data_IF_153534706787
#
_entry.id   IF_153534706787
#
_cell.length_a   1.000
_cell.length_b   1.000
_cell.length_c   1.000
_cell.angle_alpha   90.00
_cell.angle_beta   90.00
_cell.angle_gamma   90.00
#
_symmetry.space_group_name_H-M   'P 1'
#
loop_
_entity.id
_entity.type
_entity.pdbx_description
1 polymer ?
#
# COMPACT_ATOMS: atom_id res chain seq x y z
N UNK A 1 27.41 -32.18 43.02
CA UNK A 1 25.69 -31.61 42.95
C UNK A 1 25.74 -29.95 42.64
N UNK A 2 26.88 -29.42 42.29
CA UNK A 2 26.95 -27.92 42.44
C UNK A 2 27.09 -27.61 40.97
N UNK A 3 27.60 -28.17 39.99
CA UNK A 3 27.74 -27.85 38.60
C UNK A 3 26.44 -28.46 37.60
N UNK A 4 25.51 -29.33 37.98
CA UNK A 4 24.29 -29.26 37.24
C UNK A 4 23.51 -28.09 36.77
N UNK A 5 23.16 -27.45 37.88
CA UNK A 5 21.85 -26.35 38.34
C UNK A 5 22.64 -24.89 37.33
N UNK A 6 23.84 -24.85 37.54
CA UNK A 6 24.24 -24.14 36.28
C UNK A 6 24.01 -24.03 35.32
N UNK A 7 24.59 -25.04 34.37
CA UNK A 7 24.06 -25.28 33.25
C UNK A 7 22.60 -25.91 32.48
N UNK A 8 21.62 -25.85 33.31
CA UNK A 8 20.27 -25.97 34.00
C UNK A 8 20.19 -24.40 33.79
N UNK A 9 20.31 -23.62 34.23
CA UNK A 9 19.95 -22.08 34.32
C UNK A 9 20.38 -21.60 33.18
N UNK A 10 21.45 -21.34 32.85
CA UNK A 10 21.80 -20.83 31.13
C UNK A 10 20.68 -20.86 29.82
N UNK A 11 21.19 -22.47 30.09
CA UNK A 11 20.32 -23.09 28.81
C UNK A 11 18.38 -22.11 28.81
N UNK A 12 17.85 -22.40 30.24
CA UNK A 12 16.54 -22.00 30.23
C UNK A 12 16.85 -20.66 29.64
N UNK A 13 17.63 -19.66 30.17
CA UNK A 13 17.98 -18.29 29.96
C UNK A 13 17.98 -17.88 28.47
N UNK A 14 18.75 -18.89 27.73
CA UNK A 14 18.84 -18.65 26.22
C UNK A 14 17.63 -18.82 25.46
N UNK A 15 16.65 -19.40 26.06
CA UNK A 15 15.24 -19.78 25.29
C UNK A 15 14.31 -18.90 25.61
N UNK A 16 14.64 -17.70 25.95
CA UNK A 16 13.33 -16.58 26.48
C UNK A 16 13.90 -15.32 25.48
N UNK A 17 14.21 -15.70 24.22
CA UNK A 17 14.77 -14.13 23.96
C UNK A 17 14.67 -14.59 22.50
N UNK A 18 14.19 -15.73 22.25
CA UNK A 18 13.82 -15.63 20.12
C UNK A 18 12.04 -14.28 20.86
N UNK A 19 12.38 -13.54 20.96
CA UNK A 19 11.12 -12.89 20.30
C UNK A 19 10.37 -13.06 18.90
N UNK A 20 10.15 -13.71 18.73
CA UNK A 20 9.57 -13.46 16.87
C UNK A 20 9.12 -12.34 16.97
N UNK A 21 10.38 -12.19 16.21
CA UNK A 21 9.77 -10.34 14.98
C UNK A 21 9.66 -11.60 13.78
N UNK A 22 7.89 -11.84 14.83
CA UNK A 22 7.37 -11.94 12.83
C UNK A 22 6.81 -11.34 12.30
N UNK A 23 7.83 -11.55 10.83
CA UNK A 23 8.05 -11.60 9.74
C UNK A 23 6.57 -10.13 9.71
N UNK A 24 7.56 -8.80 9.72
CA UNK A 24 7.63 -7.72 9.42
C UNK A 24 6.25 -7.26 8.44
N UNK A 25 5.12 -7.90 8.44
CA UNK A 25 4.19 -7.44 7.65
C UNK A 25 3.96 -6.34 6.48
N UNK A 26 4.49 -6.91 5.68
CA UNK A 26 4.34 -5.65 4.02
C UNK A 26 3.34 -4.95 4.20
N UNK A 27 3.29 -3.83 4.80
CA UNK A 27 1.99 -2.92 5.13
C UNK A 27 1.66 -2.40 3.66
N UNK A 28 2.35 -2.09 2.13
CA UNK A 28 2.39 -1.99 1.49
C UNK A 28 1.34 -2.67 0.48
N UNK A 29 1.44 -4.08 0.84
CA UNK A 29 0.56 -5.30 -0.04
C UNK A 29 -0.23 -5.51 1.21
N UNK A 30 -1.15 -5.22 1.98
CA UNK A 30 -1.87 -5.72 3.17
C UNK A 30 -3.40 -5.76 1.93
N UNK A 31 -3.43 -7.11 2.05
CA UNK A 31 -5.25 -7.16 1.48
C UNK A 31 -6.36 -6.67 2.06
N UNK A 32 -6.93 -6.28 1.52
CA UNK A 32 -8.67 -5.42 2.36
C UNK A 32 -9.53 -5.78 1.76
N UNK A 33 -10.98 -5.73 2.57
CA UNK A 33 -12.10 -6.03 1.90
C UNK A 33 -12.94 -4.62 2.07
N UNK A 34 -13.52 -4.28 0.96
CA UNK A 34 -14.74 -3.02 0.38
C UNK A 34 -15.76 -3.54 -0.03
N UNK A 35 -16.05 -3.18 0.77
CA UNK A 35 -18.25 -3.66 0.64
C UNK A 35 -18.61 -5.44 0.22
N UNK A 36 -17.37 -6.40 0.74
CA UNK A 36 -17.32 -7.85 0.28
C UNK A 36 -16.99 -8.69 -0.82
N UNK A 37 -15.88 -7.39 -1.58
CA UNK A 37 -15.08 -7.42 -2.01
C UNK A 37 -13.48 -8.05 -1.70
N UNK A 38 -12.90 -9.09 -1.86
CA UNK A 38 -11.59 -9.27 -1.03
C UNK A 38 -10.62 -8.44 -2.48
N UNK A 39 -9.56 -7.69 -2.13
CA UNK A 39 -8.53 -7.20 -2.73
C UNK A 39 -7.29 -7.41 -2.48
N UNK A 40 -6.46 -8.06 -3.20
CA UNK A 40 -4.87 -7.99 -3.36
C UNK A 40 -4.16 -7.38 -4.12
N UNK A 41 -3.72 -6.18 -3.28
CA UNK A 41 -2.83 -5.58 -3.76
C UNK A 41 -1.28 -6.30 -4.10
N UNK A 42 -0.53 -5.85 -5.14
CA UNK A 42 1.05 -6.62 -5.68
C UNK A 42 1.71 -5.72 -6.17
N UNK A 43 2.89 -5.57 -6.12
CA UNK A 43 4.08 -5.07 -6.69
C UNK A 43 3.62 -5.10 -8.20
N UNK A 44 4.30 -4.36 -9.21
CA UNK A 44 4.25 -4.44 -10.81
C UNK A 44 5.42 -4.31 -11.02
N UNK A 45 5.77 -5.07 -12.12
CA UNK A 45 7.32 -4.52 -12.65
C UNK A 45 7.06 -3.29 -13.13
N UNK A 46 8.40 -2.64 -13.21
CA UNK A 46 8.81 -1.61 -13.74
C UNK A 46 8.40 -1.67 -15.34
N UNK A 47 8.01 -0.57 -15.65
CA UNK A 47 7.85 -0.69 -17.59
C UNK A 47 6.54 -1.09 -17.83
N UNK A 48 5.53 -1.95 -16.87
CA UNK A 48 4.48 -2.32 -16.95
C UNK A 48 3.31 -1.06 -17.68
N UNK A 49 2.76 -1.18 -19.17
CA UNK A 49 1.95 -0.14 -19.54
C UNK A 49 0.59 -1.12 -19.53
N UNK A 50 -0.70 -0.32 -19.24
CA UNK A 50 -2.12 -0.35 -18.99
C UNK A 50 -2.46 0.61 -19.69
N UNK A 51 -3.86 0.19 -20.57
CA UNK A 51 -4.28 1.31 -20.73
C UNK A 51 -5.85 1.47 -20.13
N UNK A 52 -6.17 2.22 -19.47
CA UNK A 52 -7.57 2.05 -18.38
C UNK A 52 -8.23 3.67 -18.59
N UNK A 53 -9.48 3.68 -18.12
CA UNK A 53 -9.91 5.05 -17.81
C UNK A 53 -9.40 5.52 -16.41
N UNK A 54 -8.99 6.69 -16.78
CA UNK A 54 -8.62 7.17 -15.36
C UNK A 54 -9.60 8.34 -14.90
N UNK A 55 -9.88 8.60 -13.35
CA UNK A 55 -10.58 10.06 -13.20
C UNK A 55 -9.96 11.13 -12.09
N UNK A 56 -10.53 11.51 -11.33
CA UNK A 56 -10.08 12.30 -10.08
C UNK A 56 -10.75 13.23 -8.96
N UNK A 57 -10.35 12.63 -7.53
CA UNK A 57 -11.49 13.06 -6.44
C UNK A 57 -10.84 14.39 -5.99
N UNK A 58 -11.71 15.39 -5.15
CA UNK A 58 -11.62 16.46 -5.07
C UNK A 58 -11.57 17.15 -3.85
N UNK A 59 -11.97 18.62 -3.59
CA UNK A 59 -11.80 18.94 -2.33
C UNK A 59 -12.77 18.19 -1.09
N UNK A 60 -13.98 17.18 -1.49
CA UNK A 60 -14.88 16.60 -0.40
C UNK A 60 -13.87 15.23 0.47
N UNK A 61 -12.58 15.59 -0.40
CA UNK A 61 -12.08 14.21 0.70
C UNK A 61 -10.75 14.56 1.05
N UNK A 62 -10.31 16.27 0.72
CA UNK A 62 -9.08 16.87 1.45
C UNK A 62 -9.42 16.46 2.71
N UNK A 63 -7.89 16.71 3.46
CA UNK A 63 -7.46 15.93 4.85
C UNK A 63 -8.18 14.62 5.00
N UNK A 64 -9.09 13.71 4.57
CA UNK A 64 -9.17 12.55 5.17
C UNK A 64 -7.97 11.30 4.91
N UNK A 65 -7.91 10.32 5.92
CA UNK A 65 -7.08 9.47 5.69
C UNK A 65 -7.19 8.51 4.51
N UNK A 66 -6.60 8.54 3.88
CA UNK A 66 -5.84 7.84 2.72
C UNK A 66 -6.25 5.93 3.11
N UNK A 67 -5.61 5.23 2.90
CA UNK A 67 -6.10 3.82 2.86
C UNK A 67 -4.41 2.98 3.55
N UNK A 68 -2.88 4.22 3.09
CA UNK A 68 -1.96 4.13 3.56
C UNK A 68 -1.72 4.93 5.55
N UNK A 69 -3.15 5.66 5.59
CA UNK A 69 -2.52 6.50 6.87
C UNK A 69 -2.75 7.74 6.74
N UNK A 70 -2.01 8.02 4.91
CA UNK A 70 -1.36 9.65 5.07
C UNK A 70 -3.27 10.74 5.02
N UNK A 71 -2.87 11.42 5.40
CA UNK A 71 -3.97 12.69 4.68
C UNK A 71 -3.94 13.18 3.72
N UNK A 72 -5.12 12.88 3.20
CA UNK A 72 -5.29 13.18 1.73
C UNK A 72 -4.99 14.80 1.39
N UNK A 73 -4.07 15.26 0.61
CA UNK A 73 -4.52 16.02 0.10
C UNK A 73 -4.19 16.34 -1.46
N UNK A 74 -5.28 17.01 -2.06
CA UNK A 74 -5.49 17.00 -3.42
C UNK A 74 -4.80 17.87 -4.41
N UNK A 75 -3.86 18.73 -3.81
CA UNK A 75 -2.57 19.42 -4.50
C UNK A 75 -1.24 18.14 -4.24
N UNK A 76 -1.31 17.19 -3.91
CA UNK A 76 -0.16 16.44 -3.97
C UNK A 76 -0.08 15.46 -5.07
N UNK A 77 1.02 15.13 -5.71
CA UNK A 77 1.03 13.83 -6.80
C UNK A 77 0.78 12.54 -6.42
N UNK A 78 -0.60 12.40 -6.40
CA UNK A 78 -1.11 10.78 -5.69
C UNK A 78 -2.03 10.68 -6.13
N UNK A 79 -2.23 8.79 -6.26
CA UNK A 79 -3.52 8.26 -6.57
C UNK A 79 -4.17 6.85 -5.64
N UNK A 80 -5.10 7.05 -6.01
CA UNK A 80 -6.18 5.82 -5.44
C UNK A 80 -5.78 4.70 -7.08
N UNK A 81 -5.64 3.43 -6.27
CA UNK A 81 -5.71 2.04 -7.20
C UNK A 81 -5.99 0.86 -6.55
N UNK A 82 -6.61 0.30 -6.81
CA UNK A 82 -7.37 -1.33 -6.59
C UNK A 82 -6.29 -2.00 -5.65
N UNK A 83 -5.15 -2.51 -6.41
CA UNK A 83 -4.35 -3.64 -6.25
C UNK A 83 -3.04 -3.15 -6.56
N UNK A 84 -2.09 -2.20 -6.59
CA UNK A 84 -1.00 -1.75 -6.52
C UNK A 84 -0.56 -1.51 -5.16
N UNK A 85 0.63 -2.05 -5.32
CA UNK A 85 0.97 -1.56 -3.90
C UNK A 85 1.37 -0.27 -3.23
N UNK A 86 1.09 -0.11 -2.02
CA UNK A 86 1.41 1.44 -1.78
C UNK A 86 3.02 1.72 -2.15
N UNK A 87 2.87 3.21 -2.33
CA UNK A 87 4.47 3.46 -2.57
C UNK A 87 4.61 3.43 -4.24
N UNK A 88 3.85 2.81 -5.05
CA UNK A 88 4.07 2.20 -6.74
C UNK A 88 3.77 3.62 -7.46
N UNK A 89 4.87 4.08 -8.36
CA UNK A 89 5.12 5.30 -8.93
C UNK A 89 4.63 5.00 -10.17
N UNK A 90 3.64 6.18 -10.95
CA UNK A 90 3.17 5.75 -12.05
C UNK A 90 3.24 6.91 -12.64
N UNK A 91 3.54 6.95 -13.97
CA UNK A 91 3.41 7.75 -15.04
C UNK A 91 2.32 7.74 -15.89
N UNK A 92 1.34 8.66 -15.91
CA UNK A 92 0.20 8.66 -16.36
C UNK A 92 -0.29 9.47 -17.47
N UNK A 93 -0.41 9.32 -18.82
CA UNK A 93 -0.36 9.86 -19.80
C UNK A 93 -1.52 9.96 -20.19
N UNK A 94 -2.02 10.89 -20.23
CA UNK A 94 -3.38 11.33 -20.69
C UNK A 94 -3.74 11.46 -22.42
N UNK A 95 -4.09 10.47 -23.16
CA UNK A 95 -4.48 9.85 -24.43
C UNK A 95 -5.00 10.91 -25.44
N UNK A 96 -5.86 12.27 -24.66
CA UNK A 96 -6.61 13.08 -25.27
C UNK A 96 -5.44 14.05 -25.62
N UNK A 97 -4.61 13.88 -25.19
CA UNK A 97 -3.73 15.32 -25.40
C UNK A 97 -2.15 15.09 -24.97
N UNK A 98 -1.41 13.84 -25.04
CA UNK A 98 -0.45 13.23 -24.69
C UNK A 98 0.20 13.89 -23.16
N UNK A 99 0.16 15.01 -22.28
CA UNK A 99 0.20 15.26 -21.54
C UNK A 99 0.58 14.43 -20.69
N UNK A 100 1.62 14.06 -19.39
CA UNK A 100 1.65 13.22 -18.65
C UNK A 100 2.17 13.94 -17.10
N UNK A 101 1.95 12.78 -16.01
CA UNK A 101 2.09 12.99 -14.53
C UNK A 101 2.55 12.15 -14.02
N UNK A 102 3.58 12.30 -12.66
CA UNK A 102 3.92 11.60 -12.39
C UNK A 102 3.11 11.37 -10.97
N UNK A 103 2.93 10.27 -10.43
CA UNK A 103 2.23 10.35 -9.37
C UNK A 103 2.61 8.93 -8.62
N UNK A 104 2.40 9.21 -7.03
CA UNK A 104 2.52 8.25 -6.13
C UNK A 104 1.14 6.94 -5.18
N UNK A 105 0.86 5.85 -5.58
CA UNK A 105 -0.23 5.07 -4.87
C UNK A 105 -0.03 5.21 -3.44
N UNK A 106 -1.40 6.01 -2.93
CA UNK A 106 -1.11 6.23 -1.19
C UNK A 106 -2.80 5.85 -0.76
N UNK A 107 -3.57 5.30 -1.38
CA UNK A 107 -5.31 5.25 -1.60
C UNK A 107 -5.66 3.97 -2.49
N UNK A 108 -6.94 3.93 -1.88
CA UNK A 108 -7.62 2.10 -2.59
C UNK A 108 -8.36 2.85 -3.28
N UNK A 109 -9.41 1.97 -4.18
CA UNK A 109 -10.09 2.64 -5.01
C UNK A 109 -9.62 2.71 -6.73
N UNK A 110 -10.65 3.03 -7.47
CA UNK A 110 -11.93 3.35 -7.18
C UNK A 110 -12.87 2.15 -7.24
N UNK A 111 -13.67 2.26 -6.47
CA UNK A 111 -14.51 0.87 -6.04
C UNK A 111 -16.19 0.71 -6.91
N UNK A 112 -16.72 2.07 -7.89
CA UNK A 112 -18.05 2.16 -8.54
C UNK A 112 -17.49 2.43 -9.72
N UNK A 113 -16.59 1.88 -10.84
CA UNK A 113 -16.62 1.98 -12.38
C UNK A 113 -15.93 0.87 -12.93
N UNK A 114 -15.60 0.60 -14.08
CA UNK A 114 -14.35 0.35 -15.35
C UNK A 114 -13.23 1.35 -14.79
N UNK A 115 -13.40 2.36 -14.23
CA UNK A 115 -11.93 3.29 -13.80
C UNK A 115 -11.29 1.99 -13.21
N UNK A 116 -9.45 2.47 -13.75
CA UNK A 116 -8.62 1.93 -12.72
C UNK A 116 -7.81 2.25 -11.94
N UNK A 117 -7.94 4.21 -12.41
CA UNK A 117 -7.19 5.22 -11.13
C UNK A 117 -7.93 6.42 -11.04
N UNK A 118 -7.65 6.87 -9.76
CA UNK A 118 -8.24 8.23 -9.55
C UNK A 118 -7.13 9.02 -9.06
N UNK A 119 -6.97 10.32 -9.99
CA UNK A 119 -5.75 10.84 -9.56
C UNK A 119 -6.16 12.08 -8.39
N UNK A 120 -5.17 12.32 -7.88
CA UNK A 120 -5.25 14.15 -6.96
C UNK A 120 -5.35 14.94 -8.19
N UNK A 121 -6.42 15.94 -7.74
CA UNK A 121 -6.72 17.72 -8.26
C UNK A 121 -5.55 17.94 -8.98
#
# INVERSE_FOLDING_TARGET
MKQLIKITLILMLTLFAFKTSAFARDNNIRPYKDRGIKYYPRYVKKGTIKYAKASWYGKPFHGRLTANGERYNMHKMTAAHRTYAMGTVLKVTSLKNWRSVIVRVNDRGPFYSSRAIDLSY
#
